data_IF_886955292157
#
_entry.id   IF_886955292157
#
_cell.length_a   1.000
_cell.length_b   1.000
_cell.length_c   1.000
_cell.angle_alpha   90.00
_cell.angle_beta   90.00
_cell.angle_gamma   90.00
#
_symmetry.space_group_name_H-M   'P 1'
#
loop_
_entity.id
_entity.type
_entity.pdbx_description
1 polymer ?
#
# COMPACT_ATOMS: atom_id res chain seq x y z
N UNK A 1 -9.95 6.20 -4.03
CA UNK A 1 -9.73 5.56 -5.38
C UNK A 1 -9.20 4.02 -4.46
N UNK A 2 -9.10 3.04 -5.07
CA UNK A 2 -8.52 1.42 -4.92
C UNK A 2 -8.04 0.92 -5.74
N UNK A 3 -6.92 1.06 -6.51
CA UNK A 3 -6.13 0.59 -7.96
C UNK A 3 -6.24 -0.91 -7.28
N UNK A 4 -6.46 -2.34 -7.46
CA UNK A 4 -5.53 -3.53 -7.54
C UNK A 4 -4.92 -3.53 -8.84
N UNK A 5 -3.38 -3.97 -8.12
CA UNK A 5 -2.50 -4.73 -9.22
C UNK A 5 -2.87 -6.03 -9.91
N UNK A 6 -3.57 -6.69 -10.75
CA UNK A 6 -3.96 -7.89 -11.08
C UNK A 6 -2.69 -8.93 -11.95
N UNK A 7 -1.54 -8.08 -12.21
CA UNK A 7 -0.49 -7.90 -13.03
C UNK A 7 0.43 -7.07 -13.15
N UNK A 8 1.62 -7.27 -12.99
CA UNK A 8 3.01 -6.90 -13.00
C UNK A 8 3.64 -6.64 -13.60
N UNK A 9 3.75 -8.04 -13.72
CA UNK A 9 4.61 -8.47 -15.07
C UNK A 9 4.94 -7.81 -16.86
N UNK A 10 5.84 -8.02 -17.51
CA UNK A 10 5.36 -7.43 -18.97
C UNK A 10 4.96 -9.12 -19.79
N UNK A 11 4.82 -8.70 -20.76
CA UNK A 11 4.07 -9.44 -21.79
C UNK A 11 4.12 -11.70 -21.60
N UNK A 12 5.45 -12.00 -21.45
CA UNK A 12 5.50 -13.35 -20.88
C UNK A 12 5.95 -13.48 -19.09
N UNK A 13 5.26 -12.55 -18.91
CA UNK A 13 5.27 -12.75 -17.21
C UNK A 13 6.79 -12.55 -16.68
N UNK A 14 7.08 -12.57 -15.20
CA UNK A 14 8.34 -13.09 -14.57
C UNK A 14 7.92 -13.97 -13.25
N UNK A 15 8.85 -14.72 -13.27
CA UNK A 15 9.49 -15.49 -14.04
C UNK A 15 9.11 -16.29 -15.57
N UNK A 16 9.84 -15.90 -16.26
CA UNK A 16 9.68 -16.34 -18.16
C UNK A 16 9.42 -17.61 -17.54
N UNK A 17 8.57 -18.67 -18.47
CA UNK A 17 8.28 -20.31 -18.01
C UNK A 17 9.08 -20.60 -18.76
N UNK A 18 10.07 -20.37 -19.89
CA UNK A 18 11.27 -20.58 -20.90
C UNK A 18 12.33 -20.13 -20.61
N UNK A 19 12.50 -19.09 -19.55
CA UNK A 19 14.02 -18.88 -19.45
C UNK A 19 14.77 -19.29 -17.79
N UNK A 20 16.16 -19.50 -17.99
CA UNK A 20 16.46 -19.88 -16.73
C UNK A 20 17.79 -18.74 -16.51
N UNK A 21 17.47 -17.95 -16.83
CA UNK A 21 18.52 -16.71 -16.25
C UNK A 21 18.06 -16.05 -14.63
N UNK A 22 19.37 -16.08 -14.04
CA UNK A 22 19.51 -15.57 -12.36
C UNK A 22 18.10 -15.07 -11.57
N UNK A 23 17.49 -14.49 -12.70
CA UNK A 23 16.36 -13.73 -12.30
C UNK A 23 15.06 -14.29 -12.11
N UNK A 24 14.50 -15.14 -13.50
CA UNK A 24 13.74 -15.92 -13.18
C UNK A 24 14.00 -17.25 -12.15
N UNK A 25 15.45 -17.57 -11.98
CA UNK A 25 15.40 -19.12 -10.60
C UNK A 25 15.37 -18.23 -10.15
N UNK A 26 15.73 -17.36 -9.73
CA UNK A 26 15.41 -16.81 -8.17
C UNK A 26 14.20 -15.90 -7.64
N UNK A 27 13.67 -15.67 -8.40
CA UNK A 27 11.77 -14.99 -8.70
C UNK A 27 11.39 -16.26 -7.52
N UNK A 28 10.72 -15.43 -6.03
CA UNK A 28 9.90 -16.11 -5.33
C UNK A 28 8.51 -15.94 -5.24
N UNK A 29 8.20 -14.80 -6.79
CA UNK A 29 6.69 -14.55 -7.06
C UNK A 29 6.72 -14.92 -8.01
N UNK A 30 5.45 -15.44 -8.56
CA UNK A 30 5.00 -15.04 -9.93
C UNK A 30 3.91 -13.66 -10.71
N UNK A 31 4.68 -13.13 -11.19
CA UNK A 31 4.22 -11.67 -12.06
C UNK A 31 3.15 -12.04 -12.72
N UNK A 32 2.52 -11.90 -13.06
CA UNK A 32 1.38 -12.11 -14.30
C UNK A 32 1.47 -10.71 -15.10
N UNK A 33 0.52 -10.76 -16.24
CA UNK A 33 0.25 -9.97 -17.34
C UNK A 33 -0.39 -8.47 -16.84
N UNK A 34 0.65 -7.17 -17.22
CA UNK A 34 0.15 -5.74 -16.79
C UNK A 34 -1.42 -5.54 -16.45
N UNK A 35 -1.98 -5.45 -15.78
CA UNK A 35 -3.19 -5.30 -15.55
C UNK A 35 -3.84 -4.37 -14.45
N UNK A 36 -4.51 -3.70 -14.00
CA UNK A 36 -5.41 -2.98 -12.64
C UNK A 36 -6.96 -3.00 -13.20
N UNK A 37 -7.45 -3.18 -11.48
CA UNK A 37 -9.03 -3.09 -11.22
C UNK A 37 -9.03 -1.98 -10.34
N UNK A 38 -9.31 -0.81 -10.99
CA UNK A 38 -10.03 0.10 -10.51
C UNK A 38 -11.45 0.02 -9.50
N UNK A 39 -11.42 0.60 -8.47
CA UNK A 39 -12.87 0.72 -7.69
C UNK A 39 -13.57 -0.42 -7.38
N UNK A 40 -13.57 -1.63 -7.87
CA UNK A 40 -14.02 -3.29 -8.74
C UNK A 40 -14.75 -2.76 -9.82
N UNK A 41 -14.76 -1.56 -10.78
CA UNK A 41 -15.73 -1.05 -11.60
C UNK A 41 -15.18 -1.08 -12.83
N UNK A 42 -13.52 -0.47 -13.20
CA UNK A 42 -12.97 -0.03 -14.25
C UNK A 42 -11.17 -0.98 -14.20
N UNK A 43 -11.67 -1.33 -15.59
CA UNK A 43 -10.59 -2.91 -15.87
C UNK A 43 -9.12 -1.22 -16.38
N UNK A 44 -8.24 -1.41 -15.91
CA UNK A 44 -7.10 -0.79 -16.76
C UNK A 44 -6.41 -2.27 -17.77
N UNK A 45 -6.71 -2.33 -19.09
CA UNK A 45 -6.13 -3.42 -19.54
C UNK A 45 -6.86 -4.63 -19.15
N UNK A 46 -7.06 -5.79 -20.27
CA UNK A 46 -7.83 -7.19 -19.87
C UNK A 46 -6.94 -7.89 -20.35
N UNK A 47 -5.94 -8.44 -20.08
CA UNK A 47 -5.24 -9.31 -20.43
C UNK A 47 -5.82 -11.16 -20.39
N UNK A 48 -5.22 -12.06 -21.31
CA UNK A 48 -5.72 -13.13 -20.67
C UNK A 48 -5.84 -13.62 -19.36
N UNK A 49 -4.97 -13.35 -18.43
CA UNK A 49 -4.46 -13.60 -17.19
C UNK A 49 -5.22 -12.91 -16.15
N UNK A 50 -6.16 -11.91 -16.62
CA UNK A 50 -6.94 -10.88 -15.49
C UNK A 50 -8.03 -11.51 -15.15
N UNK A 51 -9.07 -12.16 -15.85
CA UNK A 51 -10.22 -13.11 -15.39
C UNK A 51 -9.55 -14.06 -14.04
N UNK A 52 -8.71 -14.86 -14.15
CA UNK A 52 -8.27 -15.29 -13.09
C UNK A 52 -7.43 -14.80 -12.21
N UNK A 53 -6.70 -13.92 -12.10
CA UNK A 53 -5.59 -12.81 -11.79
C UNK A 53 -7.00 -12.13 -10.42
N UNK A 54 -7.81 -12.08 -10.99
CA UNK A 54 -8.76 -11.46 -10.15
C UNK A 54 -9.53 -12.09 -9.19
N UNK A 55 -9.92 -13.45 -9.73
CA UNK A 55 -10.12 -14.75 -8.52
C UNK A 55 -9.17 -14.82 -7.86
N UNK A 56 -7.57 -15.03 -8.27
CA UNK A 56 -6.72 -15.61 -7.06
C UNK A 56 -6.77 -14.58 -6.18
N UNK A 57 -7.19 -13.49 -6.16
CA UNK A 57 -6.81 -12.10 -5.19
C UNK A 57 -8.34 -12.03 -4.92
N UNK A 58 -9.02 -12.69 -4.86
CA UNK A 58 -10.45 -12.77 -4.37
C UNK A 58 -11.67 -11.74 -4.90
N UNK A 59 -11.55 -11.33 -5.84
CA UNK A 59 -12.04 -10.17 -6.29
C UNK A 59 -13.07 -10.33 -7.74
N UNK A 60 -14.41 -9.81 -7.97
CA UNK A 60 -15.24 -10.28 -8.43
C UNK A 60 -14.99 -9.36 -9.75
N UNK A 61 -15.14 -9.72 -11.33
CA UNK A 61 -14.88 -8.82 -11.86
C UNK A 61 -17.00 -8.26 -12.56
N UNK A 62 -17.80 -8.87 -11.99
CA UNK A 62 -19.25 -8.58 -12.54
C UNK A 62 -19.61 -7.38 -11.83
N UNK A 63 -18.79 -6.37 -11.23
CA UNK A 63 -18.96 -5.28 -11.15
C UNK A 63 -18.42 -4.58 -12.00
N UNK A 64 -17.61 -4.71 -13.09
CA UNK A 64 -16.68 -3.74 -13.94
C UNK A 64 -18.22 -3.78 -15.40
N UNK A 65 -17.79 -2.16 -15.52
CA UNK A 65 -18.51 -1.28 -16.55
C UNK A 65 -17.58 -0.86 -17.03
N UNK A 66 -16.89 -0.81 -16.97
CA UNK A 66 -15.30 0.10 -17.81
C UNK A 66 -14.19 -0.68 -18.25
N UNK A 67 -13.53 -0.88 -19.47
CA UNK A 67 -12.70 -1.64 -19.50
C UNK A 67 -11.52 -0.66 -20.86
N UNK A 68 -10.91 -0.12 -20.76
CA UNK A 68 -9.77 0.67 -21.08
C UNK A 68 -8.81 0.19 -21.37
N UNK A 69 -8.43 -0.29 -22.73
CA UNK A 69 -7.06 -0.79 -23.37
C UNK A 69 -6.27 0.53 -23.78
N UNK A 70 -5.18 0.28 -23.35
CA UNK A 70 -3.89 1.05 -23.91
C UNK A 70 -3.40 0.60 -25.32
N UNK A 71 -3.42 -0.63 -25.79
CA UNK A 71 -3.07 -0.79 -27.54
C UNK A 71 -3.38 -2.34 -27.63
N UNK A 72 -3.23 -2.91 -29.01
CA UNK A 72 -3.42 -4.17 -29.41
C UNK A 72 -2.95 -5.25 -29.30
N UNK A 73 -2.04 -5.16 -28.31
CA UNK A 73 -0.70 -6.15 -27.50
C UNK A 73 -1.64 -7.70 -27.06
N UNK A 74 -1.21 -8.72 -27.35
CA UNK A 74 -1.98 -9.82 -26.88
C UNK A 74 -2.07 -10.56 -25.64
N UNK A 75 -1.59 -9.46 -24.52
CA UNK A 75 -1.39 -9.82 -22.93
C UNK A 75 -2.16 -8.57 -22.61
N UNK A 76 -2.38 -7.65 -23.33
CA UNK A 76 -3.43 -6.56 -22.92
C UNK A 76 -4.75 -6.76 -23.17
N UNK A 77 -5.06 -7.11 -24.25
CA UNK A 77 -6.23 -7.69 -24.91
C UNK A 77 -6.44 -8.70 -24.96
N UNK A 78 -7.44 -9.49 -23.63
CA UNK A 78 -7.91 -10.78 -23.92
C UNK A 78 -8.91 -10.84 -24.42
N UNK A 79 -9.41 -10.86 -25.31
CA UNK A 79 -11.29 -10.79 -25.66
C UNK A 79 -12.10 -11.81 -25.35
N UNK A 80 -11.53 -13.29 -24.96
CA UNK A 80 -12.03 -14.32 -24.60
C UNK A 80 -12.79 -14.13 -23.20
N UNK A 81 -12.05 -12.79 -22.43
CA UNK A 81 -12.94 -12.38 -21.33
C UNK A 81 -14.38 -11.74 -21.78
N UNK A 82 -14.86 -10.93 -22.81
CA UNK A 82 -15.74 -11.06 -23.14
C UNK A 82 -16.87 -11.61 -23.34
N UNK A 83 -16.59 -13.05 -24.02
CA UNK A 83 -17.70 -14.08 -24.32
C UNK A 83 -17.39 -15.17 -22.71
N UNK A 84 -16.65 -15.14 -22.07
CA UNK A 84 -16.77 -15.02 -20.44
C UNK A 84 -18.04 -14.57 -19.79
N UNK A 85 -17.92 -13.24 -20.00
CA UNK A 85 -18.88 -12.57 -19.17
C UNK A 85 -20.29 -12.66 -19.72
N UNK A 86 -20.46 -12.38 -21.21
CA UNK A 86 -21.70 -13.02 -21.55
C UNK A 86 -22.41 -14.24 -21.35
N UNK A 87 -21.42 -15.25 -21.21
CA UNK A 87 -22.29 -16.69 -20.79
C UNK A 87 -22.55 -16.50 -19.49
N UNK A 88 -22.42 -15.57 -18.45
CA UNK A 88 -23.00 -14.93 -17.56
C UNK A 88 -24.48 -14.42 -17.01
N UNK A 89 -24.55 -14.13 -18.68
CA UNK A 89 -26.03 -13.60 -18.67
C UNK A 89 -26.38 -12.13 -17.81
N UNK A 90 -25.17 -11.58 -17.90
CA UNK A 90 -24.48 -10.05 -17.50
C UNK A 90 -25.48 -9.05 -18.23
N UNK A 91 -26.38 -8.40 -17.49
CA UNK A 91 -27.17 -7.39 -18.07
C UNK A 91 -26.74 -5.90 -18.59
N UNK A 92 -25.87 -5.79 -17.08
CA UNK A 92 -25.56 -4.40 -16.66
C UNK A 92 -24.63 -3.62 -18.34
N UNK A 93 -24.63 -2.65 -18.76
CA UNK A 93 -23.87 -1.96 -19.50
C UNK A 93 -21.96 -2.13 -19.30
N UNK A 94 -21.40 -2.32 -20.52
CA UNK A 94 -19.91 -2.06 -20.23
C UNK A 94 -19.56 -0.98 -21.41
N UNK A 95 -18.53 -0.42 -21.20
CA UNK A 95 -17.46 0.38 -21.51
C UNK A 95 -16.72 -0.47 -21.86
N UNK A 96 -16.32 -0.58 -23.25
CA UNK A 96 -14.82 -1.42 -24.20
C UNK A 96 -14.23 -0.47 -25.11
N UNK A 97 -13.15 0.71 -24.43
CA UNK A 97 -12.60 1.83 -24.43
C UNK A 97 -11.24 1.59 -24.91
N UNK A 98 -11.00 2.34 -26.02
CA UNK A 98 -9.35 1.94 -26.33
C UNK A 98 -8.92 2.02 -27.92
N UNK A 99 -7.96 2.19 -28.74
CA UNK A 99 -7.85 2.27 -29.93
C UNK A 99 -8.15 1.55 -30.78
N UNK A 100 -7.97 1.52 -31.97
CA UNK A 100 -9.06 0.62 -33.06
C UNK A 100 -8.42 -0.69 -32.87
N UNK A 101 -6.68 -0.64 -32.92
CA UNK A 101 -6.02 -1.75 -33.18
C UNK A 101 -6.52 -2.77 -31.66
N UNK A 102 -7.04 -2.37 -30.43
CA UNK A 102 -7.51 -3.02 -29.32
C UNK A 102 -9.06 -3.42 -29.73
N UNK A 103 -9.95 -2.86 -29.94
CA UNK A 103 -11.23 -2.80 -30.45
C UNK A 103 -11.78 -3.76 -31.58
N UNK A 104 -11.31 -3.42 -32.95
CA UNK A 104 -11.05 -4.35 -33.49
C UNK A 104 -10.99 -6.19 -33.31
N UNK A 105 -10.30 -6.36 -31.88
CA UNK A 105 -10.05 -7.75 -31.63
C UNK A 105 -11.08 -8.41 -30.91
N UNK A 106 -12.16 -7.05 -30.20
CA UNK A 106 -13.04 -7.24 -29.31
C UNK A 106 -14.27 -7.67 -30.40
N UNK A 107 -14.50 -7.38 -30.80
CA UNK A 107 -15.76 -6.74 -32.19
C UNK A 107 -16.68 -8.55 -31.89
N UNK A 108 -15.59 -9.13 -32.45
CA UNK A 108 -16.16 -10.48 -32.50
C UNK A 108 -16.31 -11.10 -31.39
N UNK A 109 -16.22 -11.35 -30.24
CA UNK A 109 -16.35 -11.84 -29.03
C UNK A 109 -17.53 -11.42 -28.73
N UNK A 110 -18.31 -10.39 -29.19
CA UNK A 110 -19.40 -9.65 -28.56
C UNK A 110 -20.45 -10.19 -29.21
N UNK A 111 -21.40 -10.50 -28.31
CA UNK A 111 -23.10 -10.86 -29.42
C UNK A 111 -23.99 -9.91 -29.57
N UNK A 112 -24.41 -9.73 -31.18
CA UNK A 112 -24.90 -8.49 -31.49
C UNK A 112 -26.24 -7.65 -30.68
N UNK A 113 -26.63 -8.66 -28.88
CA UNK A 113 -27.05 -7.91 -28.16
C UNK A 113 -26.72 -7.47 -27.15
N UNK A 114 -24.89 -8.00 -27.00
CA UNK A 114 -25.02 -7.74 -25.66
C UNK A 114 -24.70 -6.50 -24.88
N UNK A 115 -24.64 -6.08 -23.62
CA UNK A 115 -24.94 -4.48 -23.90
C UNK A 115 -23.81 -3.92 -23.29
N UNK A 116 -22.47 -4.45 -24.46
CA UNK A 116 -21.36 -3.56 -25.06
C UNK A 116 -21.30 -2.02 -25.63
N UNK A 117 -20.79 -1.20 -25.60
CA UNK A 117 -20.61 -0.28 -26.31
C UNK A 117 -18.96 0.28 -26.18
N UNK A 118 -18.65 -0.15 -27.36
CA UNK A 118 -17.32 0.54 -27.71
C UNK A 118 -16.92 1.87 -28.41
N UNK A 119 -16.24 2.70 -27.86
CA UNK A 119 -15.76 3.66 -27.73
C UNK A 119 -13.98 3.99 -28.01
N UNK A 120 -13.61 4.22 -29.07
CA UNK A 120 -12.39 4.61 -30.15
C UNK A 120 -12.21 5.81 -29.21
N UNK A 121 -10.60 5.48 -29.05
CA UNK A 121 -9.77 6.70 -28.63
C UNK A 121 -8.87 6.94 -29.25
N UNK A 122 -8.33 8.35 -29.22
CA UNK A 122 -6.86 8.12 -29.95
C UNK A 122 -6.09 9.54 -28.43
N UNK A 123 -4.96 9.62 -28.71
CA UNK A 123 -4.22 10.78 -27.84
C UNK A 123 -4.87 12.17 -28.34
N UNK A 124 -4.88 13.16 -27.14
CA UNK A 124 -6.09 14.24 -26.92
C UNK A 124 -6.90 14.21 -26.78
N UNK A 125 -7.70 12.89 -26.63
CA UNK A 125 -8.96 12.72 -26.08
C UNK A 125 -9.22 13.25 -25.08
N UNK A 126 -10.62 12.87 -24.66
CA UNK A 126 -11.29 13.21 -23.00
C UNK A 126 -12.61 12.84 -23.05
N UNK A 127 -12.61 11.92 -21.82
CA UNK A 127 -14.10 10.94 -21.68
C UNK A 127 -14.48 10.68 -20.64
N UNK A 128 -15.59 10.76 -20.13
CA UNK A 128 -15.91 10.36 -19.23
C UNK A 128 -17.13 9.12 -18.97
N UNK A 129 -16.29 8.50 -18.25
CA UNK A 129 -17.17 7.24 -17.46
C UNK A 129 -17.56 7.16 -16.49
N UNK A 130 -18.55 7.28 -16.05
CA UNK A 130 -19.43 7.43 -14.81
C UNK A 130 -18.92 8.71 -13.71
N UNK A 131 -17.94 7.94 -12.98
CA UNK A 131 -17.58 9.37 -12.26
C UNK A 131 -15.58 9.48 -12.14
N UNK A 132 -15.56 8.70 -13.06
CA UNK A 132 -13.95 8.73 -13.53
C UNK A 132 -13.74 9.96 -15.26
N UNK A 133 -13.10 11.15 -15.07
CA UNK A 133 -12.66 11.72 -16.21
C UNK A 133 -11.32 11.22 -16.70
N UNK A 134 -11.46 11.05 -17.88
CA UNK A 134 -10.56 10.18 -18.63
C UNK A 134 -9.68 11.29 -19.88
N UNK A 135 -8.33 11.52 -19.63
CA UNK A 135 -7.36 12.31 -20.56
C UNK A 135 -6.76 11.21 -21.15
N UNK A 136 -6.42 10.98 -22.53
CA UNK A 136 -5.92 10.12 -23.31
C UNK A 136 -4.34 10.71 -23.91
N UNK A 137 -3.55 10.57 -23.19
CA UNK A 137 -2.50 10.68 -23.73
C UNK A 137 -1.73 10.20 -24.92
N UNK A 138 -0.37 10.21 -25.58
CA UNK A 138 0.63 9.64 -26.25
C UNK A 138 1.30 8.97 -25.17
N UNK A 139 1.80 7.22 -26.07
CA UNK A 139 2.26 6.32 -25.97
C UNK A 139 3.86 6.76 -26.85
N UNK A 140 4.75 6.11 -26.44
CA UNK A 140 5.96 5.84 -27.55
C UNK A 140 5.77 4.14 -27.83
N UNK A 141 4.82 3.67 -28.04
CA UNK A 141 4.75 2.52 -28.44
C UNK A 141 4.11 1.80 -29.77
N UNK A 142 4.38 1.07 -30.58
CA UNK A 142 3.22 0.45 -31.12
C UNK A 142 3.88 0.06 -33.12
N UNK A 143 5.08 0.30 -32.86
CA UNK A 143 5.25 0.05 -34.50
C UNK A 143 5.14 -1.43 -34.93
N UNK A 144 5.91 -2.14 -34.39
CA UNK A 144 5.94 -3.35 -34.24
C UNK A 144 4.86 -4.86 -34.75
N UNK A 145 3.62 -4.85 -33.79
CA UNK A 145 2.48 -5.42 -34.10
C UNK A 145 1.37 -5.06 -33.17
N UNK A 146 1.01 -4.08 -33.29
CA UNK A 146 -0.38 -3.43 -32.59
C UNK A 146 -0.89 -2.26 -33.49
N UNK A 147 -0.27 -1.19 -34.03
CA UNK A 147 -0.63 0.08 -34.55
C UNK A 147 -0.89 0.99 -33.26
N UNK A 148 -1.60 1.52 -32.84
CA UNK A 148 -1.62 2.70 -32.01
C UNK A 148 -1.33 2.35 -30.82
N UNK A 149 -1.04 3.31 -29.36
CA UNK A 149 -0.80 3.07 -28.30
C UNK A 149 -1.29 4.22 -28.00
N UNK A 150 -1.82 4.04 -26.54
CA UNK A 150 -2.28 5.26 -25.57
C UNK A 150 -1.87 5.33 -23.82
N UNK A 151 -1.67 6.13 -23.42
CA UNK A 151 -1.82 6.22 -21.98
C UNK A 151 -2.43 6.89 -20.99
N UNK A 152 -3.27 6.87 -19.99
CA UNK A 152 -4.62 7.32 -19.60
C UNK A 152 -4.24 7.91 -18.30
N UNK A 153 -4.52 9.27 -18.13
CA UNK A 153 -4.55 10.12 -16.85
C UNK A 153 -6.22 9.95 -16.53
N UNK A 154 -6.39 9.55 -15.70
CA UNK A 154 -7.47 8.62 -14.81
C UNK A 154 -7.84 10.03 -13.47
N UNK A 155 -9.20 10.67 -13.30
CA UNK A 155 -9.43 11.43 -12.24
C UNK A 155 -10.45 11.28 -12.07
N UNK A 156 -10.99 11.08 -10.66
CA UNK A 156 -12.29 10.66 -9.68
C UNK A 156 -11.99 11.77 -8.74
N UNK A 157 -13.48 11.96 -7.75
CA UNK A 157 -13.24 12.33 -6.41
C UNK A 157 -12.58 11.80 -5.39
N UNK A 158 -12.53 10.71 -5.90
CA UNK A 158 -11.32 9.43 -5.41
C UNK A 158 -10.02 9.28 -5.43
N UNK A 159 -9.40 10.51 -6.12
CA UNK A 159 -7.60 10.76 -6.71
C UNK A 159 -7.89 10.92 -8.03
N UNK A 160 -6.22 11.15 -8.26
CA UNK A 160 -6.00 11.25 -9.43
C UNK A 160 -4.75 10.09 -9.77
N UNK A 161 -4.69 8.91 -11.20
CA UNK A 161 -3.51 8.36 -10.96
C UNK A 161 -2.91 8.64 -12.44
N UNK A 162 -1.91 8.61 -13.45
CA UNK A 162 -0.97 8.17 -13.99
C UNK A 162 -1.08 6.56 -14.75
N UNK A 163 -1.84 5.89 -15.08
CA UNK A 163 -1.71 4.55 -16.03
C UNK A 163 -0.93 4.67 -17.42
N UNK A 164 0.81 4.20 -17.15
CA UNK A 164 1.57 4.67 -18.24
C UNK A 164 2.46 2.94 -18.16
N UNK A 165 1.79 2.19 -18.89
CA UNK A 165 2.32 0.81 -19.48
C UNK A 165 2.73 1.01 -20.63
N UNK A 166 3.93 0.44 -21.70
CA UNK A 166 4.23 0.52 -23.04
C UNK A 166 4.67 1.34 -23.53
N UNK A 167 5.63 2.27 -23.07
CA UNK A 167 5.52 3.83 -23.63
C UNK A 167 7.20 4.12 -24.08
N UNK A 168 7.74 3.56 -23.20
CA UNK A 168 9.48 3.77 -23.21
C UNK A 168 9.16 5.28 -22.79
N UNK A 169 10.55 6.31 -23.42
CA UNK A 169 10.60 7.43 -22.67
C UNK A 169 9.17 8.20 -23.38
N UNK A 170 8.58 8.91 -22.44
CA UNK A 170 7.28 9.64 -22.55
C UNK A 170 7.45 10.58 -24.08
N UNK A 171 6.31 10.73 -24.96
CA UNK A 171 6.47 11.90 -26.06
C UNK A 171 6.57 12.85 -25.36
N UNK A 172 7.03 14.22 -25.83
CA UNK A 172 7.47 15.42 -25.47
C UNK A 172 5.57 16.03 -25.46
N UNK A 173 4.49 15.34 -26.10
CA UNK A 173 2.91 16.01 -25.59
C UNK A 173 2.46 15.10 -24.80
N UNK A 174 2.70 14.41 -24.02
CA UNK A 174 2.79 13.61 -22.70
C UNK A 174 3.39 14.30 -21.82
N UNK A 175 4.76 14.66 -21.65
CA UNK A 175 5.36 15.82 -21.05
C UNK A 175 4.32 17.04 -20.72
N UNK A 176 3.95 17.61 -21.37
CA UNK A 176 3.63 18.48 -21.70
C UNK A 176 2.21 18.57 -21.06
N UNK A 177 1.53 17.15 -21.69
CA UNK A 177 0.18 17.31 -21.38
C UNK A 177 0.01 17.25 -19.15
N UNK A 178 0.99 16.59 -18.88
CA UNK A 178 0.80 15.64 -17.43
C UNK A 178 1.41 17.01 -16.60
N UNK A 179 1.62 18.18 -17.47
CA UNK A 179 2.66 19.78 -16.51
C UNK A 179 1.79 20.03 -15.22
N UNK A 180 2.26 20.09 -13.88
CA UNK A 180 1.52 20.25 -13.00
C UNK A 180 0.53 19.04 -12.49
N UNK A 181 -0.09 18.09 -12.79
CA UNK A 181 -0.56 16.92 -12.75
C UNK A 181 -1.17 17.12 -10.92
N UNK A 182 0.23 16.58 -10.64
CA UNK A 182 0.38 16.47 -8.74
C UNK A 182 -0.43 14.91 -8.57
N UNK A 183 -0.41 13.65 -9.44
CA UNK A 183 -0.57 12.54 -9.86
C UNK A 183 -0.97 12.16 -7.96
N UNK A 184 -1.55 11.39 -7.40
CA UNK A 184 -1.22 10.39 -6.50
C UNK A 184 -0.65 9.26 -6.82
N UNK A 185 -0.73 8.85 -7.67
CA UNK A 185 -0.02 7.74 -7.83
C UNK A 185 0.53 7.69 -9.46
N UNK A 186 1.65 7.30 -9.77
CA UNK A 186 1.81 7.08 -11.42
C UNK A 186 2.47 5.81 -11.03
N UNK A 187 1.66 5.15 -12.61
CA UNK A 187 1.80 3.43 -12.79
C UNK A 187 2.53 3.71 -14.38
N UNK A 188 4.10 3.00 -14.14
CA UNK A 188 5.06 3.46 -14.93
C UNK A 188 5.86 2.03 -15.75
N UNK A 189 5.67 1.76 -16.64
CA UNK A 189 6.64 0.75 -17.38
C UNK A 189 8.16 0.81 -16.90
N UNK A 190 8.87 -0.56 -16.62
CA UNK A 190 9.97 -0.87 -16.48
C UNK A 190 10.51 -2.38 -16.66
N UNK A 191 10.43 -2.12 -18.16
CA UNK A 191 9.90 -3.71 -18.37
C UNK A 191 11.39 -4.22 -18.59
N UNK A 192 13.05 -3.13 -18.96
CA UNK A 192 14.01 -4.28 -19.49
C UNK A 192 15.05 -4.27 -18.14
N UNK A 193 14.64 -3.57 -17.12
CA UNK A 193 15.78 -3.83 -16.24
C UNK A 193 17.06 -3.56 -16.47
N UNK A 194 17.94 -4.33 -16.63
CA UNK A 194 18.87 -3.57 -16.89
C UNK A 194 20.06 -4.07 -18.44
N UNK A 195 18.91 -4.51 -18.81
CA UNK A 195 19.42 -4.85 -20.50
C UNK A 195 18.62 -3.10 -21.50
N UNK A 196 20.00 -3.02 -21.70
CA UNK A 196 19.90 -1.52 -22.40
C UNK A 196 19.85 -1.58 -23.90
N UNK A 197 20.07 -3.01 -24.43
CA UNK A 197 20.26 -3.00 -26.02
C UNK A 197 18.53 -3.25 -26.59
N UNK A 198 17.48 -2.57 -26.05
CA UNK A 198 16.22 -3.17 -26.39
C UNK A 198 15.43 -2.02 -27.40
N UNK A 199 15.82 -1.07 -27.72
CA UNK A 199 15.34 0.02 -28.40
C UNK A 199 14.93 1.17 -27.39
N UNK A 200 13.61 1.95 -28.11
CA UNK A 200 12.91 2.97 -27.18
C UNK A 200 11.60 2.86 -26.81
N UNK A 201 10.93 1.87 -27.15
CA UNK A 201 9.85 1.70 -27.20
C UNK A 201 9.48 1.13 -25.43
N UNK A 202 10.30 0.76 -24.71
CA UNK A 202 9.96 0.85 -23.54
C UNK A 202 11.16 0.96 -22.05
N UNK A 203 11.20 1.48 -21.28
CA UNK A 203 12.16 1.60 -20.67
C UNK A 203 13.31 0.25 -19.46
N UNK A 204 14.48 1.00 -19.63
CA UNK A 204 15.42 0.04 -18.89
C UNK A 204 15.19 1.14 -17.65
N UNK A 205 15.77 0.55 -16.14
CA UNK A 205 15.81 1.32 -15.14
C UNK A 205 16.63 2.78 -15.46
N UNK A 206 17.34 2.88 -16.42
CA UNK A 206 18.22 4.55 -16.29
C UNK A 206 16.93 5.18 -17.02
N UNK A 207 16.66 4.82 -18.35
CA UNK A 207 15.55 5.23 -19.06
C UNK A 207 14.30 5.97 -17.73
N UNK A 208 14.03 4.81 -17.00
CA UNK A 208 12.55 4.88 -16.12
C UNK A 208 12.68 5.91 -15.46
N UNK A 209 14.24 5.80 -14.21
CA UNK A 209 14.47 7.54 -13.56
C UNK A 209 14.50 8.68 -14.26
N UNK A 210 15.70 8.66 -15.34
CA UNK A 210 15.12 10.14 -16.12
C UNK A 210 13.63 10.32 -16.41
N UNK A 211 12.96 9.79 -16.53
CA UNK A 211 11.05 10.23 -16.92
C UNK A 211 10.96 10.41 -15.96
N UNK A 212 10.75 9.43 -14.84
CA UNK A 212 10.53 9.78 -13.14
C UNK A 212 10.90 11.63 -12.68
N UNK A 213 12.00 11.48 -13.02
CA UNK A 213 13.05 12.81 -12.32
C UNK A 213 12.57 14.10 -13.39
N UNK A 214 11.85 13.87 -14.72
CA UNK A 214 10.99 14.63 -15.66
C UNK A 214 9.79 14.92 -15.14
N UNK A 215 9.24 13.95 -14.81
CA UNK A 215 7.62 14.23 -14.30
C UNK A 215 7.87 14.84 -13.13
N UNK A 216 8.95 14.84 -12.00
CA UNK A 216 9.16 15.63 -10.80
C UNK A 216 9.43 16.88 -11.58
N UNK A 217 9.96 17.28 -12.43
CA UNK A 217 10.78 18.57 -12.72
C UNK A 217 9.54 19.24 -13.08
N UNK A 218 8.97 18.81 -13.88
CA UNK A 218 7.36 19.49 -14.29
C UNK A 218 5.98 19.10 -13.52
N UNK A 219 6.23 19.03 -12.01
CA UNK A 219 5.07 19.05 -10.81
C UNK A 219 4.03 17.97 -11.17
N UNK A 220 4.19 17.06 -12.18
CA UNK A 220 3.44 15.72 -12.47
C UNK A 220 3.43 14.66 -11.41
N UNK A 221 4.90 14.47 -10.93
CA UNK A 221 5.36 13.78 -9.62
C UNK A 221 5.82 14.76 -8.70
N UNK A 222 5.21 14.38 -7.27
CA UNK A 222 5.53 15.13 -5.85
C UNK A 222 6.06 14.23 -4.90
N UNK A 223 6.25 14.86 -4.00
CA UNK A 223 6.55 13.93 -2.92
C UNK A 223 5.67 13.43 -2.01
N UNK A 224 4.49 13.17 -2.51
CA UNK A 224 3.43 12.37 -1.86
C UNK A 224 2.79 11.56 -3.15
N UNK A 225 3.20 11.85 -3.75
CA UNK A 225 3.09 10.74 -5.45
C UNK A 225 3.85 9.26 -5.27
N UNK A 226 2.86 8.19 -5.03
CA UNK A 226 3.07 6.76 -5.28
C UNK A 226 3.89 6.41 -6.25
N UNK A 227 5.21 6.14 -6.74
CA UNK A 227 5.78 5.77 -8.13
C UNK A 227 5.99 4.42 -8.09
N UNK A 228 4.91 3.82 -8.92
CA UNK A 228 5.01 2.51 -9.22
C UNK A 228 5.43 1.50 -10.25
N UNK A 229 6.33 0.87 -10.15
CA UNK A 229 6.90 0.68 -11.41
C UNK A 229 6.51 -1.40 -11.89
N UNK A 230 5.54 -0.99 -13.06
CA UNK A 230 5.07 -2.18 -13.77
C UNK A 230 5.44 -2.60 -14.96
N UNK A 231 4.59 -3.43 -15.44
CA UNK A 231 5.34 -4.40 -16.90
C UNK A 231 6.77 -4.70 -16.68
N UNK A 232 6.91 -5.26 -15.73
CA UNK A 232 8.58 -5.99 -15.19
C UNK A 232 9.05 -7.19 -15.42
N UNK A 233 9.66 -7.21 -16.77
CA UNK A 233 10.10 -8.51 -17.36
C UNK A 233 11.12 -9.30 -16.31
N UNK A 234 12.04 -10.80 -16.76
CA UNK A 234 12.77 -11.11 -16.56
C UNK A 234 14.35 -10.56 -16.47
N UNK A 235 14.41 -9.32 -17.67
CA UNK A 235 15.64 -8.51 -17.32
C UNK A 235 15.87 -7.88 -16.57
N UNK A 236 14.69 -7.89 -15.24
CA UNK A 236 14.85 -6.96 -14.13
C UNK A 236 15.98 -8.11 -12.85
N UNK A 237 16.62 -7.42 -12.20
CA UNK A 237 17.15 -8.10 -11.17
C UNK A 237 16.87 -8.60 -10.22
N UNK A 238 17.37 -8.94 -8.97
CA UNK A 238 16.40 -9.87 -8.10
C UNK A 238 15.53 -8.93 -7.48
N UNK A 239 14.21 -9.14 -6.62
CA UNK A 239 13.52 -8.20 -6.27
C UNK A 239 14.15 -7.35 -5.40
N UNK A 240 14.70 -7.82 -4.82
CA UNK A 240 15.81 -6.68 -3.42
C UNK A 240 16.21 -5.80 -4.22
N UNK A 241 16.90 -6.35 -4.75
CA UNK A 241 18.06 -5.51 -5.72
C UNK A 241 16.89 -4.26 -6.60
N UNK A 242 16.25 -4.38 -7.51
CA UNK A 242 14.62 -3.71 -7.92
C UNK A 242 14.60 -2.83 -7.43
N UNK A 243 14.32 -3.37 -5.77
CA UNK A 243 13.70 -2.60 -4.79
C UNK A 243 14.64 -1.23 -4.21
N UNK A 244 15.55 -2.13 -4.17
CA UNK A 244 16.94 -1.13 -3.90
C UNK A 244 17.13 0.01 -5.16
N UNK A 245 16.85 -0.58 -6.37
CA UNK A 245 17.62 1.14 -7.62
C UNK A 245 16.51 1.81 -7.41
N UNK A 246 15.30 1.15 -7.90
CA UNK A 246 13.90 1.77 -7.82
C UNK A 246 13.52 3.01 -7.04
N UNK A 247 14.46 2.71 -5.76
CA UNK A 247 14.04 3.91 -4.47
C UNK A 247 15.25 4.84 -4.55
N UNK A 248 16.10 5.02 -5.75
CA UNK A 248 16.97 5.66 -5.54
C UNK A 248 16.66 6.62 -6.62
N UNK A 249 15.19 7.02 -7.28
CA UNK A 249 14.45 7.45 -8.19
C UNK A 249 12.96 7.85 -7.49
N UNK A 250 12.97 6.99 -6.21
CA UNK A 250 11.63 7.31 -4.71
C UNK A 250 10.39 6.79 -5.71
N UNK A 251 10.96 5.52 -6.80
CA UNK A 251 10.02 4.70 -7.18
C UNK A 251 9.98 3.02 -6.67
N UNK A 252 9.43 2.33 -6.56
CA UNK A 252 9.11 0.71 -5.74
C UNK A 252 8.72 0.06 -6.85
N UNK A 253 8.58 -1.66 -7.06
CA UNK A 253 8.22 -2.36 -7.74
C UNK A 253 6.43 -2.41 -7.44
N UNK A 254 5.69 -2.41 -8.20
CA UNK A 254 4.27 -2.73 -7.87
C UNK A 254 4.44 -4.41 -7.55
N UNK A 255 3.14 -5.10 -6.80
CA UNK A 255 2.75 -6.27 -6.66
C UNK A 255 2.12 -7.07 -7.49
N UNK A 256 1.61 -8.45 -7.94
CA UNK A 256 0.65 -8.84 -8.26
C UNK A 256 -0.27 -8.84 -6.74
N UNK A 257 -1.73 -8.48 -7.17
CA UNK A 257 -2.45 -8.50 -5.88
C UNK A 257 -2.25 -7.42 -4.59
N UNK A 258 -1.42 -6.53 -4.87
CA UNK A 258 -1.39 -5.03 -4.26
C UNK A 258 -2.36 -4.12 -4.67
N UNK A 259 -3.21 -3.71 -3.65
CA UNK A 259 -4.23 -2.68 -3.89
C UNK A 259 -3.42 -1.20 -3.05
N UNK A 260 -3.28 -0.68 -4.33
CA UNK A 260 -2.82 0.85 -3.86
C UNK A 260 -4.15 2.06 -3.66
N UNK A 261 -3.86 2.46 -2.91
CA UNK A 261 -4.99 3.52 -2.33
C UNK A 261 -4.59 4.81 -2.74
N UNK A 262 -5.51 5.65 -3.62
CA UNK A 262 -5.06 6.85 -3.66
C UNK A 262 -6.33 7.80 -3.24
N UNK A 263 -5.64 9.27 -3.32
CA UNK A 263 -7.10 10.56 -3.00
C UNK A 263 -7.78 9.83 -1.70
N UNK A 264 -7.17 9.05 -1.13
CA UNK A 264 -7.49 9.39 0.36
C UNK A 264 -5.73 9.62 0.40
N UNK A 265 -6.13 11.07 1.00
CA UNK A 265 -5.08 11.57 1.33
C UNK A 265 -5.29 10.54 3.37
N UNK A 266 -4.29 10.05 3.61
CA UNK A 266 -4.35 9.72 5.16
C UNK A 266 -3.62 11.30 5.67
N UNK A 267 -4.32 12.17 5.63
CA UNK A 267 -3.90 12.93 6.58
C UNK A 267 -4.58 12.37 7.77
N UNK A 268 -5.28 11.46 7.82
CA UNK A 268 -6.15 10.88 9.05
C UNK A 268 -4.59 10.53 9.30
N UNK A 269 -4.59 10.56 10.64
CA UNK A 269 -3.19 10.46 11.45
C UNK A 269 -3.33 8.31 11.48
N UNK A 270 -1.72 8.10 10.94
CA UNK A 270 -1.36 6.58 11.44
C UNK A 270 -1.24 6.33 12.73
N UNK A 271 -2.20 5.11 12.90
CA UNK A 271 -1.62 4.43 14.17
C UNK A 271 -1.03 3.27 14.11
N UNK A 272 -0.05 2.94 14.71
CA UNK A 272 1.27 1.70 14.85
C UNK A 272 1.29 1.55 16.24
N UNK A 273 0.78 0.24 16.26
CA UNK A 273 0.87 -0.81 17.56
C UNK A 273 2.33 -1.41 17.42
N UNK A 274 3.09 -0.96 18.17
CA UNK A 274 4.51 -1.49 18.09
C UNK A 274 4.28 -3.04 19.05
N UNK A 275 4.07 -4.34 18.67
CA UNK A 275 4.47 -5.58 19.98
C UNK A 275 5.45 -5.87 19.79
N UNK A 276 6.29 -6.69 20.79
CA UNK A 276 7.42 -7.44 21.17
C UNK A 276 7.78 -7.78 22.57
N UNK A 277 8.90 -8.78 22.50
CA UNK A 277 9.35 -9.52 23.97
C UNK A 277 10.11 -8.25 24.07
N UNK A 278 10.39 -8.92 25.48
CA UNK A 278 11.76 -8.18 26.38
C UNK A 278 13.02 -7.75 25.84
N UNK A 279 13.50 -6.76 25.49
CA UNK A 279 14.92 -6.45 24.40
C UNK A 279 15.04 -6.75 23.00
N UNK A 280 13.72 -6.89 22.29
CA UNK A 280 13.42 -6.74 21.35
C UNK A 280 13.48 -5.61 19.96
N UNK A 281 13.75 -4.68 20.70
CA UNK A 281 13.71 -3.23 20.16
C UNK A 281 12.78 -2.64 19.95
N UNK A 282 11.41 -2.78 19.89
CA UNK A 282 10.04 -2.43 19.88
C UNK A 282 10.19 -0.89 20.29
N UNK A 283 10.76 -0.40 21.72
CA UNK A 283 10.64 1.10 21.70
C UNK A 283 11.69 1.93 21.00
N UNK A 284 12.84 1.05 20.45
CA UNK A 284 13.52 2.09 19.20
C UNK A 284 13.17 1.77 17.92
N UNK A 285 12.11 1.09 17.46
CA UNK A 285 11.32 1.18 16.13
C UNK A 285 10.35 1.87 16.41
N UNK A 286 9.74 2.12 17.23
CA UNK A 286 8.53 3.21 17.74
C UNK A 286 9.10 4.73 17.76
N UNK A 287 10.41 4.93 18.05
CA UNK A 287 11.07 6.12 18.03
C UNK A 287 11.45 6.37 16.92
N UNK A 288 11.66 5.30 16.00
CA UNK A 288 12.12 5.86 14.47
C UNK A 288 11.04 5.66 13.41
N UNK A 289 10.04 5.28 13.99
CA UNK A 289 8.44 5.80 12.93
C UNK A 289 8.36 6.97 13.22
N UNK A 290 8.96 7.75 14.72
CA UNK A 290 8.08 9.49 14.82
C UNK A 290 9.18 10.12 14.49
N UNK A 291 10.55 9.74 14.19
CA UNK A 291 11.98 10.36 14.27
C UNK A 291 11.60 11.97 13.08
N UNK A 292 11.03 11.36 11.90
CA UNK A 292 10.87 12.53 10.66
C UNK A 292 9.91 13.45 11.56
N UNK A 293 8.73 13.31 12.54
CA UNK A 293 7.69 14.16 13.00
C UNK A 293 8.55 15.44 13.39
N UNK A 294 8.15 17.29 13.43
CA UNK A 294 8.22 17.98 13.53
C UNK A 294 8.40 18.30 15.30
N UNK A 295 7.77 17.02 15.37
CA UNK A 295 6.97 17.27 17.30
C UNK A 295 6.55 15.99 17.48
N UNK A 296 7.17 15.64 18.62
CA UNK A 296 6.07 14.45 19.41
C UNK A 296 6.57 14.53 20.99
N UNK A 297 5.09 14.38 20.95
CA UNK A 297 5.04 13.77 22.93
C UNK A 297 5.18 12.35 23.15
N UNK A 298 5.82 12.25 24.41
CA UNK A 298 6.16 10.50 24.70
C UNK A 298 5.11 10.87 26.18
N UNK A 299 4.68 9.64 25.50
CA UNK A 299 3.56 9.10 26.65
C UNK A 299 4.36 8.30 28.14
N UNK A 300 4.76 8.50 28.87
CA UNK A 300 5.75 7.46 29.22
C UNK A 300 4.39 7.46 30.61
N UNK A 301 4.16 5.51 30.69
CA UNK A 301 3.44 5.21 31.27
C UNK A 301 4.09 4.62 32.50
N UNK A 302 5.27 4.67 32.39
CA UNK A 302 6.16 3.08 33.42
C UNK A 302 6.45 4.18 34.46
N UNK A 303 6.81 5.64 34.63
CA UNK A 303 6.67 6.53 35.98
C UNK A 303 8.16 6.34 36.30
N UNK A 304 8.23 6.94 37.81
CA UNK A 304 9.72 6.75 38.43
C UNK A 304 9.04 5.69 39.21
N UNK A 305 10.11 4.65 39.42
CA UNK A 305 10.27 3.69 40.54
C UNK A 305 11.03 3.73 41.86
N UNK A 306 10.41 4.41 42.77
CA UNK A 306 11.99 4.63 43.72
C UNK A 306 12.34 3.45 44.20
N UNK A 307 13.81 3.72 44.46
CA UNK A 307 14.59 2.36 44.85
C UNK A 307 14.91 1.39 43.98
N UNK A 308 14.98 1.83 42.49
CA UNK A 308 15.78 0.18 41.56
C UNK A 308 16.70 1.66 40.23
N UNK A 309 17.53 1.09 41.12
CA UNK A 309 18.73 2.13 40.19
C UNK A 309 18.85 1.61 38.85
N UNK A 310 18.38 -0.15 38.14
CA UNK A 310 18.35 -0.53 37.38
C UNK A 310 17.40 0.13 36.19
N UNK A 311 16.36 0.14 36.92
CA UNK A 311 15.09 0.72 36.29
C UNK A 311 15.32 2.88 35.87
N UNK A 312 15.84 3.32 37.02
CA UNK A 312 16.62 4.81 36.78
C UNK A 312 17.70 5.01 35.81
N UNK A 313 18.60 3.51 35.28
CA UNK A 313 19.83 3.75 34.14
C UNK A 313 18.85 3.56 33.30
N UNK A 314 17.62 2.55 33.11
CA UNK A 314 17.14 2.24 31.77
C UNK A 314 16.42 4.02 31.21
N UNK A 315 15.64 4.40 32.18
CA UNK A 315 14.89 5.01 32.06
C UNK A 315 16.03 6.48 31.58
N UNK A 316 17.33 7.01 32.08
CA UNK A 316 17.93 7.75 31.34
C UNK A 316 18.54 7.39 30.17
N UNK A 317 18.98 6.25 29.62
CA UNK A 317 19.30 5.52 28.32
C UNK A 317 17.76 6.15 27.32
N UNK A 318 17.08 5.93 27.56
CA UNK A 318 15.51 5.66 27.18
C UNK A 318 15.69 7.28 26.59
N UNK A 319 15.82 8.34 27.68
CA UNK A 319 15.19 9.57 27.62
C UNK A 319 16.77 10.10 26.45
N UNK A 320 17.82 9.42 26.64
CA UNK A 320 19.31 10.50 26.45
C UNK A 320 19.25 9.95 24.50
N UNK A 321 18.36 8.83 24.20
CA UNK A 321 18.20 8.74 22.80
C UNK A 321 17.54 9.58 22.19
N UNK A 322 16.75 10.28 22.61
CA UNK A 322 14.82 11.09 21.86
C UNK A 322 15.65 12.43 21.26
N UNK A 323 15.48 12.65 20.24
CA UNK A 323 15.82 14.25 20.11
C UNK A 323 15.35 15.42 20.67
N UNK A 324 16.23 16.83 21.09
CA UNK A 324 15.73 17.58 22.09
C UNK A 324 14.19 17.91 21.81
N UNK A 325 13.39 17.90 20.51
CA UNK A 325 12.53 17.98 20.19
C UNK A 325 11.15 17.78 20.72
N UNK A 326 11.76 16.52 21.06
CA UNK A 326 10.76 15.79 21.57
C UNK A 326 10.29 15.94 23.50
N UNK A 327 8.81 16.48 23.59
CA UNK A 327 8.31 16.60 24.87
C UNK A 327 7.90 15.25 26.04
N UNK A 328 8.81 14.87 26.76
CA UNK A 328 8.19 13.77 27.59
C UNK A 328 6.91 14.07 28.51
N UNK A 329 5.78 13.57 29.38
CA UNK A 329 4.83 13.52 29.42
C UNK A 329 4.90 12.31 30.75
N UNK A 330 4.96 12.31 31.95
CA UNK A 330 4.74 11.23 32.41
C UNK A 330 3.19 11.25 33.26
N UNK A 331 2.83 10.53 33.04
CA UNK A 331 1.16 10.10 32.85
C UNK A 331 1.04 8.55 32.95
N UNK A 332 -0.72 7.73 33.63
CA UNK A 332 -1.51 7.12 33.20
C UNK A 332 -2.70 7.54 32.86
N UNK A 333 -2.82 9.29 32.71
CA UNK A 333 -4.50 9.70 32.55
C UNK A 333 -4.19 9.90 30.54
N UNK A 334 -3.47 8.73 29.96
CA UNK A 334 -3.45 8.90 28.68
C UNK A 334 -4.24 9.19 27.23
N UNK A 335 -6.02 9.40 27.94
CA UNK A 335 -6.91 9.54 27.04
C UNK A 335 -7.36 10.63 26.92
N UNK A 336 -6.73 11.87 27.68
CA UNK A 336 -7.31 12.91 27.10
C UNK A 336 -5.79 13.29 26.36
N UNK A 337 -5.08 13.12 26.75
CA UNK A 337 -3.70 13.51 25.77
C UNK A 337 -3.81 13.01 24.45
N UNK A 338 -4.02 11.64 23.82
CA UNK A 338 -4.36 11.18 22.55
C UNK A 338 -5.36 12.04 22.37
N UNK A 339 -6.83 12.20 22.66
CA UNK A 339 -8.10 13.12 21.75
C UNK A 339 -7.69 14.43 21.54
N UNK A 340 -6.58 14.82 22.39
CA UNK A 340 -6.41 16.62 22.38
C UNK A 340 -4.78 17.12 21.19
N UNK A 341 -4.52 15.72 21.51
CA UNK A 341 -3.22 15.54 20.17
C UNK A 341 -2.93 16.53 19.48
N UNK A 342 -1.88 17.43 19.25
CA UNK A 342 -1.46 18.54 17.79
C UNK A 342 -0.29 17.80 17.22
N UNK A 343 0.25 16.90 18.03
CA UNK A 343 1.64 16.33 17.06
C UNK A 343 1.92 15.33 17.62
N UNK A 344 2.27 14.66 16.72
CA UNK A 344 2.55 13.12 17.42
C UNK A 344 2.91 12.82 18.62
N UNK A 345 2.81 11.52 19.00
CA UNK A 345 2.13 10.77 20.42
C UNK A 345 2.92 9.09 19.84
N UNK A 346 3.64 9.13 20.67
CA UNK A 346 4.51 7.69 21.64
C UNK A 346 3.93 7.31 22.76
N UNK A 347 3.32 6.32 22.75
CA UNK A 347 2.91 5.66 23.88
C UNK A 347 3.42 4.63 24.42
N UNK A 348 4.65 4.83 25.61
CA UNK A 348 5.48 3.44 25.63
C UNK A 348 5.28 3.18 27.24
N UNK A 349 4.88 2.16 28.25
CA UNK A 349 3.95 1.43 27.24
C UNK A 349 3.19 1.08 27.95
N UNK A 350 1.76 0.03 27.37
CA UNK A 350 0.77 -0.30 27.23
C UNK A 350 0.83 -1.35 28.45
N UNK A 351 1.81 -1.92 28.62
CA UNK A 351 2.05 -3.07 30.05
C UNK A 351 2.07 -2.20 31.01
N UNK A 352 2.89 -1.03 31.27
CA UNK A 352 3.12 -0.30 32.76
C UNK A 352 1.89 0.27 33.11
N UNK A 353 0.94 0.94 31.84
CA UNK A 353 -0.16 1.39 31.66
C UNK A 353 -1.51 0.37 32.17
N UNK A 354 -0.81 -0.47 32.12
CA UNK A 354 -2.58 -1.45 31.99
C UNK A 354 -2.13 -2.13 33.80
N UNK A 355 -0.59 -2.18 33.85
CA UNK A 355 -0.72 -2.31 35.89
C UNK A 355 -1.30 -1.27 36.92
N UNK A 356 -0.70 0.53 36.19
CA UNK A 356 -1.20 1.65 36.81
C UNK A 356 -2.56 0.72 37.27
N UNK A 357 -3.36 0.70 36.07
CA UNK A 357 -5.19 0.93 36.54
C UNK A 357 -5.60 -0.54 36.71
N UNK A 358 -4.43 -1.79 36.94
CA UNK A 358 -4.93 -3.09 38.11
C UNK A 358 -4.56 -2.45 39.67
N UNK A 359 -3.53 -1.77 39.94
CA UNK A 359 -3.09 -0.80 41.08
C UNK A 359 -4.64 0.12 41.64
N UNK A 360 -4.81 0.83 40.74
CA UNK A 360 -6.25 1.68 40.92
C UNK A 360 -7.24 0.89 41.47
N UNK A 361 -7.94 -0.39 40.70
CA UNK A 361 -8.96 -0.98 41.13
C UNK A 361 -8.72 -2.04 41.93
N UNK A 362 -7.64 -2.00 42.26
CA UNK A 362 -6.84 -3.05 43.37
C UNK A 362 -7.34 -4.81 43.01
N UNK A 363 -7.27 -4.67 41.44
CA UNK A 363 -7.35 -5.86 40.83
C UNK A 363 -6.41 -7.21 41.46
N UNK A 364 -5.15 -6.57 41.87
CA UNK A 364 -4.18 -7.76 42.31
C UNK A 364 -4.92 -8.72 43.65
N UNK A 365 -5.76 -7.53 44.35
CA UNK A 365 -6.29 -8.15 45.81
C UNK A 365 -8.02 -8.20 45.57
N UNK A 366 -8.64 -8.71 44.59
CA UNK A 366 -9.48 -9.34 44.19
C UNK A 366 -10.75 -7.75 43.85
N UNK A 367 -10.20 -6.94 43.60
CA UNK A 367 -11.29 -5.90 43.51
C UNK A 367 -11.57 -5.72 42.36
N UNK A 368 -12.07 -4.50 41.77
CA UNK A 368 -13.09 -4.27 40.04
C UNK A 368 -12.81 -4.65 39.39
N UNK A 369 -12.51 -5.79 38.53
CA UNK A 369 -11.57 -6.22 37.13
C UNK A 369 -12.81 -5.39 36.25
N UNK A 370 -13.99 -5.16 36.38
CA UNK A 370 -14.78 -4.63 35.23
C UNK A 370 -14.53 -2.96 34.73
N UNK A 371 -13.69 -2.43 35.99
CA UNK A 371 -13.28 -1.04 35.75
C UNK A 371 -12.10 -0.69 34.87
N UNK A 372 -10.98 -2.12 35.60
CA UNK A 372 -10.03 -1.99 34.10
C UNK A 372 -10.30 -2.56 33.23
N UNK A 373 -10.96 -3.19 32.34
CA UNK A 373 -12.22 -2.84 30.94
C UNK A 373 -12.73 -2.09 30.73
N UNK A 374 -13.37 -1.29 31.48
CA UNK A 374 -13.64 0.00 31.22
C UNK A 374 -12.59 1.35 30.71
N UNK A 375 -11.50 1.13 31.68
CA UNK A 375 -10.51 1.50 31.28
C UNK A 375 -9.92 1.31 29.98
N UNK A 376 -9.59 -0.04 29.56
CA UNK A 376 -9.04 -0.49 28.00
C UNK A 376 -10.11 -0.16 27.45
N UNK A 377 -12.06 0.01 27.57
CA UNK A 377 -12.39 0.53 26.58
C UNK A 377 -12.61 2.17 26.00
N UNK A 378 -12.42 3.05 27.04
CA UNK A 378 -11.66 4.52 27.34
C UNK A 378 -10.18 4.59 26.09
N UNK A 379 -9.60 4.10 26.48
CA UNK A 379 -8.19 3.76 25.91
C UNK A 379 -8.40 3.87 24.48
N UNK A 380 -8.95 2.83 24.47
CA UNK A 380 -9.35 2.56 23.01
C UNK A 380 -10.30 3.05 22.10
N UNK A 381 -10.85 3.46 22.83
CA UNK A 381 -11.72 4.93 21.61
C UNK A 381 -10.94 5.84 22.08
N UNK A 382 -10.08 6.46 22.50
CA UNK A 382 -9.08 7.50 22.86
C UNK A 382 -8.29 7.54 21.41
N UNK A 383 -7.79 6.47 21.62
CA UNK A 383 -6.53 5.91 20.74
C UNK A 383 -7.02 5.97 18.94
N UNK A 384 -8.73 5.35 18.98
CA UNK A 384 -9.34 5.40 17.62
C UNK A 384 -9.49 7.09 17.21
N UNK A 385 -9.39 7.35 17.98
CA UNK A 385 -10.06 9.18 17.95
C UNK A 385 -9.19 10.10 17.80
N UNK A 386 -7.93 9.61 18.13
CA UNK A 386 -6.39 10.37 17.93
C UNK A 386 -6.35 10.98 16.78
N UNK A 387 -6.31 12.86 16.76
CA UNK A 387 -6.08 13.31 15.61
C UNK A 387 -4.72 13.43 15.04
N UNK A 388 -3.95 13.29 15.76
CA UNK A 388 -2.41 12.98 15.03
C UNK A 388 -1.59 11.97 15.14
N UNK A 389 -0.51 11.57 14.00
CA UNK A 389 0.43 10.33 14.27
C UNK A 389 0.40 9.84 15.25
N UNK A 390 0.29 8.65 15.50
CA UNK A 390 0.30 7.69 17.29
C UNK A 390 1.06 6.58 16.97
N UNK A 391 2.31 6.45 17.70
CA UNK A 391 3.24 4.88 17.59
C UNK A 391 2.24 4.22 19.50
N UNK A 392 2.47 3.32 19.78
CA UNK A 392 2.19 2.50 20.75
C UNK A 392 3.03 1.19 20.90
N UNK A 393 3.97 1.19 22.24
CA UNK A 393 4.48 0.25 21.95
C UNK A 393 3.91 -1.07 23.50
N UNK A 394 3.88 -2.03 23.11
CA UNK A 394 2.85 -2.78 23.88
C UNK A 394 4.52 -4.27 24.09
N UNK A 395 4.27 -4.83 25.23
CA UNK A 395 5.30 -6.43 25.64
C UNK A 395 4.17 -7.75 25.08
N UNK A 396 4.69 -8.35 24.06
CA UNK A 396 3.92 -9.65 23.99
C UNK A 396 4.68 -10.61 24.92
N UNK A 397 3.60 -10.68 25.80
CA UNK A 397 3.85 -11.63 27.17
C UNK A 397 3.29 -12.86 26.75
N UNK A 398 2.40 -13.58 25.90
CA UNK A 398 1.63 -14.35 25.36
C UNK A 398 2.57 -15.59 25.29
N UNK A 399 3.52 -15.34 24.05
CA UNK A 399 4.49 -15.96 23.83
C UNK A 399 5.66 -16.59 24.45
N UNK A 400 5.26 -16.51 25.72
CA UNK A 400 6.15 -16.62 26.76
C UNK A 400 5.83 -18.23 27.87
N UNK A 401 6.24 -18.19 28.72
CA UNK A 401 5.90 -19.70 29.87
C UNK A 401 4.73 -19.13 31.00
N UNK A 402 3.15 -19.47 31.11
CA UNK A 402 2.65 -19.72 31.74
C UNK A 402 2.95 -19.23 33.01
N UNK A 403 3.12 -17.63 33.63
CA UNK A 403 3.49 -18.05 35.04
C UNK A 403 2.81 -18.42 36.32
N UNK A 404 3.79 -18.57 36.98
CA UNK A 404 3.40 -19.60 38.24
C UNK A 404 2.45 -18.79 39.27
N UNK A 405 2.32 -17.82 39.21
CA UNK A 405 1.70 -16.84 40.18
C UNK A 405 0.65 -16.39 39.50
N UNK A 406 -0.91 -16.76 40.33
CA UNK A 406 -2.21 -15.88 40.01
C UNK A 406 -1.92 -14.54 39.74
N UNK A 407 -1.34 -13.53 40.22
CA UNK A 407 -1.07 -12.64 39.23
C UNK A 407 -0.76 -12.50 38.12
N UNK A 408 0.69 -12.79 37.96
CA UNK A 408 1.39 -13.19 36.33
C UNK A 408 0.62 -13.72 35.60
N UNK A 409 -0.57 -14.32 35.81
CA UNK A 409 -1.78 -15.34 34.99
C UNK A 409 -2.86 -14.02 34.56
N UNK A 410 -3.28 -13.36 35.63
CA UNK A 410 -3.88 -12.12 35.52
C UNK A 410 -3.88 -10.90 34.80
N UNK A 411 -2.54 -10.96 34.74
CA UNK A 411 -1.62 -9.80 33.97
C UNK A 411 -1.77 -10.11 32.25
N UNK A 412 -1.00 -11.41 32.48
CA UNK A 412 -0.42 -11.60 30.97
C UNK A 412 -2.06 -11.84 30.28
N UNK A 413 -3.11 -12.40 30.93
CA UNK A 413 -4.27 -12.50 29.87
C UNK A 413 -4.89 -10.73 29.89
N UNK A 414 -4.88 -10.12 30.10
CA UNK A 414 -5.36 -8.54 30.38
C UNK A 414 -4.62 -8.13 29.67
N UNK A 415 -3.34 -8.25 29.53
CA UNK A 415 -2.82 -7.79 28.09
C UNK A 415 -2.69 -8.12 27.15
N UNK A 416 -3.00 -9.26 27.56
CA UNK A 416 -3.43 -10.09 25.76
C UNK A 416 -4.35 -9.43 25.26
N UNK A 417 -5.95 -8.98 26.00
CA UNK A 417 -7.10 -8.58 25.67
C UNK A 417 -6.63 -7.11 25.48
N UNK A 418 -5.94 -6.60 26.07
CA UNK A 418 -5.51 -4.96 25.55
C UNK A 418 -4.75 -4.81 24.21
N UNK A 419 -3.46 -5.83 23.96
CA UNK A 419 -3.29 -6.09 22.78
C UNK A 419 -4.17 -6.46 21.50
N UNK A 420 -5.03 -6.80 21.81
CA UNK A 420 -5.73 -7.67 20.86
C UNK A 420 -6.63 -6.21 20.31
N UNK A 421 -7.28 -5.53 21.46
CA UNK A 421 -8.29 -4.49 21.27
C UNK A 421 -7.39 -3.60 20.47
N UNK A 422 -5.91 -3.27 20.99
CA UNK A 422 -5.37 -2.23 20.12
C UNK A 422 -4.98 -2.30 18.65
N UNK A 423 -4.60 -3.68 18.54
CA UNK A 423 -4.26 -4.48 17.08
C UNK A 423 -4.97 -4.01 16.38
N UNK A 424 -6.70 -4.16 16.54
CA UNK A 424 -7.98 -3.94 15.99
C UNK A 424 -8.07 -2.05 15.68
N UNK A 425 -7.26 -1.66 16.89
CA UNK A 425 -7.95 -0.26 16.59
C UNK A 425 -6.83 0.27 15.90
N UNK A 426 -5.65 -0.32 15.25
CA UNK A 426 -4.79 0.81 14.75
C UNK A 426 -4.59 0.29 13.40
N UNK A 427 -3.94 0.98 12.75
CA UNK A 427 -3.86 1.22 10.94
C UNK A 427 -2.96 0.27 10.86
N UNK A 428 -1.56 -0.17 11.47
CA UNK A 428 -0.91 -0.80 11.24
C UNK A 428 -0.24 -1.71 12.35
N UNK A 429 0.38 -2.99 12.79
CA UNK A 429 0.66 -3.76 13.68
C UNK A 429 2.05 -3.94 13.11
N UNK A 430 3.24 -4.05 13.79
CA UNK A 430 4.11 -4.73 13.97
C UNK A 430 4.91 -5.65 14.86
N UNK A 431 5.31 -6.91 14.75
CA UNK A 431 5.56 -7.24 15.90
C UNK A 431 7.34 -7.22 15.69
N UNK A 432 7.89 -7.14 17.19
CA UNK A 432 9.62 -7.05 17.11
C UNK A 432 10.04 -8.34 17.22
N UNK A 433 11.01 -9.18 16.41
CA UNK A 433 11.50 -10.38 16.81
C UNK A 433 13.20 -9.88 16.76
N UNK A 434 13.88 -9.95 17.83
CA UNK A 434 15.56 -9.98 17.47
C UNK A 434 15.93 -8.52 16.63
N UNK A 435 15.69 -7.74 17.19
CA UNK A 435 15.43 -6.26 16.50
C UNK A 435 15.08 -6.08 14.80
N UNK A 436 13.94 -7.06 14.33
CA UNK A 436 13.72 -7.06 12.90
C UNK A 436 11.81 -6.55 13.24
N UNK A 437 11.53 -5.88 12.15
CA UNK A 437 9.75 -5.67 12.27
C UNK A 437 9.17 -6.99 11.37
N UNK A 438 8.45 -7.36 11.93
CA UNK A 438 7.19 -8.23 11.29
C UNK A 438 6.13 -7.77 10.87
N UNK A 439 5.51 -6.99 9.89
CA UNK A 439 4.23 -6.55 10.21
C UNK A 439 3.10 -7.66 9.66
N UNK A 440 2.55 -7.71 11.02
CA UNK A 440 1.18 -8.30 11.22
C UNK A 440 -0.09 -7.80 9.81
N UNK A 441 -0.67 -8.79 9.18
CA UNK A 441 -1.53 -8.74 8.45
C UNK A 441 -2.58 -7.72 8.95
N UNK A 442 -3.89 -6.84 8.43
CA UNK A 442 -5.06 -6.19 8.83
C UNK A 442 -5.60 -7.49 8.83
N UNK A 443 -6.31 -7.38 10.22
CA UNK A 443 -7.71 -8.57 10.32
C UNK A 443 -8.63 -8.69 8.96
N UNK A 444 -9.15 -9.24 8.52
CA UNK A 444 -10.24 -9.36 7.82
C UNK A 444 -11.16 -8.89 8.64
N UNK A 445 -12.39 -8.50 8.29
CA UNK A 445 -13.82 -7.96 9.25
C UNK A 445 -14.58 -9.39 9.58
#
# INVERSE_FOLDING_TARGET
MEILLLGTGSADGWPNPFCRCTSCTSATQVRGQTAALVDGVLLLDCGPEVPRAAMRFGRSLAGVRHILFTHGHPDHVGPAALLMRHWTGATEPLDVVGPPSALEQCEHWVGPDDPVRFITVQSGDRIRLGDYDVRVLAANHGADIGGDAVLYDLESDGGRIFWATDTGPLPDATHLAVTGAGYDAVFLEETFGTYAEHGTEHHDLLEFANTVAHLRTVGAVTDTTDVVAIHLSHHNPSESELTAVLSDSGARPGRDGEAVCVGAATNAPTRTLVLGGARSGKSAHAEALLAAEPAVTYLATGGVREGDPEWAQRVRLHRARRPDCWRTVETTEVAEELRSATHALLLDCLGTWLTARMDLHHVWDGGALERVHADIDELVAAWRACPAPAAAVSNEVGSGVVPATASGRLFRDLLGVLNARMAAASDDVVLMVAGRPLKLPVSAP
#
